data_IF_079346839815
#
_entry.id   IF_079346839815
#
_cell.length_a   1.000
_cell.length_b   1.000
_cell.length_c   1.000
_cell.angle_alpha   90.00
_cell.angle_beta   90.00
_cell.angle_gamma   90.00
#
_symmetry.space_group_name_H-M   'P 1'
#
loop_
_entity.id
_entity.type
_entity.pdbx_description
1 polymer ?
#
# COMPACT_ATOMS: atom_id res chain seq x y z
N UNK A 1 33.66 -38.89 -20.78
CA UNK A 1 33.23 -38.30 -19.19
C UNK A 1 33.26 -36.71 -19.33
N UNK A 2 32.24 -36.48 -19.63
CA UNK A 2 31.78 -35.00 -20.00
C UNK A 2 30.52 -34.22 -18.70
N UNK A 3 31.09 -33.84 -18.00
CA UNK A 3 30.27 -33.15 -16.89
C UNK A 3 29.48 -32.13 -17.06
N UNK A 4 27.94 -32.43 -17.65
CA UNK A 4 27.65 -30.98 -17.70
C UNK A 4 26.96 -30.42 -16.34
N UNK A 5 27.74 -29.58 -15.93
CA UNK A 5 26.99 -28.81 -14.72
C UNK A 5 25.92 -27.81 -14.94
N UNK A 6 24.34 -28.38 -15.17
CA UNK A 6 23.74 -27.52 -15.41
C UNK A 6 23.49 -26.01 -13.99
N UNK A 7 24.08 -25.42 -14.09
CA UNK A 7 23.51 -24.68 -13.17
C UNK A 7 22.11 -23.90 -13.21
N UNK A 8 21.62 -24.86 -12.21
CA UNK A 8 19.78 -23.97 -11.96
C UNK A 8 20.13 -22.87 -11.19
N UNK A 9 20.09 -21.96 -11.99
CA UNK A 9 19.84 -20.28 -11.52
C UNK A 9 18.19 -20.52 -10.74
N UNK A 10 18.50 -20.39 -9.60
CA UNK A 10 17.16 -20.18 -8.69
C UNK A 10 16.69 -18.50 -8.93
N UNK A 11 15.66 -18.35 -9.76
CA UNK A 11 15.28 -17.07 -9.85
C UNK A 11 14.57 -16.92 -8.89
N UNK A 12 15.36 -16.10 -7.70
CA UNK A 12 14.27 -15.59 -6.82
C UNK A 12 13.47 -14.73 -7.64
N UNK A 13 12.24 -14.96 -7.42
CA UNK A 13 10.71 -13.86 -8.07
C UNK A 13 10.68 -13.48 -6.59
N UNK A 14 11.27 -12.01 -6.24
CA UNK A 14 11.18 -11.39 -4.76
C UNK A 14 9.46 -10.38 -5.29
N UNK A 15 8.59 -11.76 -5.20
CA UNK A 15 7.30 -10.91 -4.92
C UNK A 15 6.93 -9.97 -3.56
N UNK A 16 7.73 -8.71 -4.94
CA UNK A 16 7.05 -7.55 -3.56
C UNK A 16 5.53 -7.56 -3.42
N UNK A 17 5.19 -8.03 -2.22
CA UNK A 17 3.32 -8.01 -2.00
C UNK A 17 3.07 -6.37 -2.37
N UNK A 18 2.18 -6.63 -3.47
CA UNK A 18 1.23 -5.42 -3.98
C UNK A 18 0.55 -4.52 -2.22
N UNK A 19 0.31 -3.45 -1.97
CA UNK A 19 -0.32 -3.32 -0.45
C UNK A 19 -1.59 -3.31 -0.52
N UNK A 20 -2.78 -3.94 -0.26
CA UNK A 20 -4.20 -3.46 0.48
C UNK A 20 -4.03 -2.09 -0.01
N UNK A 21 -3.93 -1.15 1.28
CA UNK A 21 -4.43 -0.07 1.34
C UNK A 21 -2.75 0.39 1.33
N UNK A 22 -2.75 1.62 -0.18
CA UNK A 22 -1.32 2.48 0.06
C UNK A 22 -1.61 3.82 0.48
N UNK A 23 -0.77 4.39 1.56
CA UNK A 23 -1.25 5.82 1.56
C UNK A 23 0.47 6.32 1.12
N UNK A 24 0.24 7.17 0.06
CA UNK A 24 1.32 8.52 -0.29
C UNK A 24 1.26 9.58 0.13
N UNK A 25 2.28 9.70 0.55
CA UNK A 25 2.77 11.34 0.83
C UNK A 25 3.96 12.34 0.46
N UNK A 26 3.93 13.22 1.06
CA UNK A 26 4.92 13.94 0.53
C UNK A 26 5.88 14.53 2.01
N UNK A 27 7.44 14.71 1.94
CA UNK A 27 8.02 15.32 3.62
C UNK A 27 7.14 15.99 4.32
N UNK A 28 6.83 17.17 3.57
CA UNK A 28 5.81 18.09 4.59
C UNK A 28 4.87 17.49 5.65
N UNK A 29 3.80 16.37 4.75
CA UNK A 29 3.08 15.45 5.43
C UNK A 29 3.64 14.86 6.24
N UNK A 30 4.75 14.67 6.33
CA UNK A 30 5.01 13.29 7.36
C UNK A 30 4.59 12.97 8.66
N UNK A 31 4.55 14.20 9.33
CA UNK A 31 3.18 14.27 10.46
C UNK A 31 1.68 14.04 10.67
N UNK A 32 1.54 13.94 9.66
CA UNK A 32 -0.11 13.43 9.31
C UNK A 32 0.06 12.20 8.66
N UNK A 33 0.99 12.23 8.09
CA UNK A 33 1.29 10.14 8.08
C UNK A 33 1.48 9.73 9.17
N UNK A 34 2.09 9.94 10.13
CA UNK A 34 2.52 9.11 11.59
C UNK A 34 1.21 9.28 12.00
N UNK A 35 0.00 10.24 12.00
CA UNK A 35 -1.17 10.38 13.07
C UNK A 35 -2.06 9.32 12.00
N UNK A 36 -1.58 8.74 11.30
CA UNK A 36 -2.43 8.23 9.90
C UNK A 36 -2.22 6.80 9.92
N UNK A 37 -1.35 6.63 10.48
CA UNK A 37 -0.15 5.29 11.21
C UNK A 37 -1.01 4.65 12.41
N UNK A 38 -0.84 5.94 13.04
CA UNK A 38 -1.53 5.22 14.53
C UNK A 38 -3.11 5.52 14.42
N UNK A 39 -3.89 6.00 14.00
CA UNK A 39 -5.57 5.55 13.40
C UNK A 39 -5.33 4.17 13.00
N UNK A 40 -4.88 3.96 11.95
CA UNK A 40 -5.13 3.02 11.10
C UNK A 40 -4.17 1.52 12.35
N UNK A 41 -3.47 1.99 13.28
CA UNK A 41 -3.25 0.48 14.04
C UNK A 41 -4.17 0.50 15.47
N UNK A 42 -4.60 1.90 15.71
CA UNK A 42 -5.09 1.71 17.09
C UNK A 42 -6.72 2.16 17.37
N UNK A 43 -7.05 2.90 16.09
CA UNK A 43 -8.41 2.49 16.31
C UNK A 43 -9.30 1.29 14.91
N UNK A 44 -8.63 1.51 13.89
CA UNK A 44 -8.53 0.29 12.67
C UNK A 44 -8.51 -1.14 13.44
N UNK A 45 -7.20 -1.45 14.07
CA UNK A 45 -6.59 -2.70 14.02
C UNK A 45 -5.67 -3.20 13.22
N UNK A 46 -5.43 -2.24 12.24
CA UNK A 46 -5.05 -2.92 10.92
C UNK A 46 -3.36 -3.22 11.58
N UNK A 47 -3.12 -4.47 10.86
CA UNK A 47 -1.47 -4.61 10.89
C UNK A 47 -0.76 -4.30 9.63
N UNK A 48 0.61 -3.76 9.73
CA UNK A 48 1.27 -2.98 8.65
C UNK A 48 1.34 -4.09 7.34
N UNK A 49 1.07 -5.26 7.11
CA UNK A 49 0.98 -6.38 6.31
C UNK A 49 -0.58 -5.82 5.12
N UNK A 50 -1.77 -5.18 5.98
CA UNK A 50 -2.66 -4.54 5.07
C UNK A 50 -2.68 -3.61 4.37
N UNK A 51 -1.66 -2.09 5.17
CA UNK A 51 -1.58 -1.00 4.72
C UNK A 51 0.20 -0.60 4.48
N UNK A 52 0.40 0.03 3.58
CA UNK A 52 2.05 0.64 3.60
C UNK A 52 1.88 2.47 3.15
N UNK A 53 3.23 2.71 4.25
CA UNK A 53 2.84 4.49 4.07
C UNK A 53 4.34 4.54 3.22
N UNK A 54 4.26 5.19 1.93
CA UNK A 54 4.89 5.32 0.63
C UNK A 54 5.44 7.29 0.80
N UNK A 55 6.52 7.68 1.37
CA UNK A 55 6.72 8.78 1.22
C UNK A 55 7.29 8.75 -0.66
N UNK A 56 6.70 10.05 -1.46
CA UNK A 56 7.20 10.18 -3.00
C UNK A 56 7.57 11.47 -2.91
N UNK A 57 8.20 11.43 -3.70
CA UNK A 57 9.01 12.88 -3.79
C UNK A 57 7.97 14.34 -4.50
N UNK A 58 7.49 13.21 -5.84
CA UNK A 58 6.39 13.84 -6.55
C UNK A 58 5.09 13.17 -6.43
N UNK A 59 4.18 14.37 -6.60
CA UNK A 59 2.67 14.01 -6.59
C UNK A 59 1.73 12.99 -5.87
N UNK A 60 1.87 12.64 -4.77
CA UNK A 60 1.57 11.77 -3.83
C UNK A 60 -0.43 11.49 -4.20
N UNK A 61 -0.86 11.94 -4.92
CA UNK A 61 -1.88 11.51 -5.76
C UNK A 61 -1.69 11.11 -7.24
N UNK A 62 -0.79 11.09 -7.59
CA UNK A 62 -0.77 9.97 -8.56
C UNK A 62 -0.96 8.88 -8.18
N UNK A 63 -2.16 8.01 -9.23
CA UNK A 63 -2.49 6.50 -8.98
C UNK A 63 -1.41 5.55 -9.13
N UNK A 64 -1.10 4.72 -8.13
CA UNK A 64 0.19 4.01 -8.03
C UNK A 64 -0.67 2.62 -7.71
N UNK A 65 -0.04 1.78 -7.58
CA UNK A 65 -0.35 0.66 -7.36
C UNK A 65 -0.79 -0.24 -6.15
N UNK A 66 -2.13 0.24 -5.63
CA UNK A 66 -2.79 -0.63 -4.42
C UNK A 66 -3.86 -1.39 -4.83
N UNK A 67 -3.91 -2.98 -4.31
CA UNK A 67 -4.47 -4.07 -4.27
C UNK A 67 -6.21 -3.20 -4.16
N UNK A 68 -6.48 -2.63 -2.96
CA UNK A 68 -7.96 -1.83 -2.49
C UNK A 68 -8.06 -0.66 -2.44
N UNK A 69 -7.35 -0.06 -1.75
CA UNK A 69 -7.21 1.43 -1.98
C UNK A 69 -5.93 1.94 -1.79
N UNK A 70 -6.21 3.53 -2.21
CA UNK A 70 -5.07 4.31 -2.42
C UNK A 70 -5.27 5.94 -1.82
N UNK A 71 -4.81 6.04 -0.73
CA UNK A 71 -5.23 7.40 -0.08
C UNK A 71 -3.82 8.03 -0.33
N UNK A 72 -4.12 9.68 -0.29
CA UNK A 72 -2.78 10.46 -0.51
C UNK A 72 -3.10 11.86 0.67
N UNK A 73 -2.05 11.97 1.50
CA UNK A 73 -1.57 13.27 2.09
C UNK A 73 -1.01 14.33 1.51
N UNK A 74 -2.02 15.24 0.92
CA UNK A 74 -1.41 16.70 0.92
C UNK A 74 -2.37 17.84 1.26
N UNK A 75 -1.73 18.65 1.03
CA UNK A 75 -1.85 19.66 1.99
C UNK A 75 -2.92 19.51 3.48
N UNK A 76 -2.31 18.93 4.28
CA UNK A 76 -3.05 18.68 5.38
C UNK A 76 -4.51 17.76 5.12
N UNK A 77 -4.90 17.32 4.28
CA UNK A 77 -6.02 16.51 3.81
C UNK A 77 -5.81 15.48 3.04
N UNK A 78 -6.34 14.45 3.39
CA UNK A 78 -6.76 12.91 3.23
C UNK A 78 -7.87 12.72 1.93
N UNK A 79 -7.10 12.11 0.97
CA UNK A 79 -8.18 12.38 -0.77
C UNK A 79 -7.90 10.74 -0.68
N UNK A 80 -8.82 10.29 -1.44
CA UNK A 80 -8.64 8.67 -1.96
C UNK A 80 -8.43 9.23 -3.89
N UNK A 81 -7.37 8.56 -3.77
CA UNK A 81 -7.05 8.53 -5.26
C UNK A 81 -7.90 7.60 -5.51
N UNK A 82 -7.96 6.05 -5.30
CA UNK A 82 -8.37 4.96 -6.00
C UNK A 82 -8.80 4.32 -5.39
N UNK A 83 -9.91 3.73 -5.34
CA UNK A 83 -10.80 2.32 -4.48
C UNK A 83 -11.50 1.18 -5.40
N UNK A 84 -10.93 0.02 -5.23
CA UNK A 84 -11.01 -0.86 -5.72
C UNK A 84 -12.83 -1.11 -4.70
N UNK A 85 -14.10 -0.93 -5.48
CA UNK A 85 -15.26 -0.64 -4.77
C UNK A 85 -15.37 -2.24 -4.97
N UNK A 86 -15.24 -3.79 -5.26
CA UNK A 86 -14.93 -4.82 -5.40
C UNK A 86 -14.84 -5.83 -4.06
N UNK A 87 -12.96 -5.49 -4.45
CA UNK A 87 -12.27 -5.92 -2.91
C UNK A 87 -12.78 -5.20 -1.77
N UNK A 88 -13.15 -4.25 -1.89
CA UNK A 88 -13.46 -3.48 -0.79
C UNK A 88 -14.89 -3.68 -0.43
N UNK A 89 -16.10 -4.04 -1.23
CA UNK A 89 -17.07 -4.73 -0.75
C UNK A 89 -17.27 -6.38 0.13
N UNK A 90 -16.10 -7.32 -0.45
CA UNK A 90 -15.68 -8.45 -0.10
C UNK A 90 -14.84 -8.20 0.98
N UNK A 91 -13.96 -7.57 1.24
CA UNK A 91 -13.37 -6.90 2.96
C UNK A 91 -14.14 -6.72 3.96
N UNK A 92 -15.22 -5.91 3.61
CA UNK A 92 -15.96 -4.78 4.77
C UNK A 92 -17.57 -5.55 4.45
N UNK A 93 -17.89 -6.34 3.55
CA UNK A 93 -19.51 -7.21 3.48
C UNK A 93 -20.11 -6.18 3.63
N UNK A 94 -20.77 -6.28 4.76
CA UNK A 94 -22.37 -5.25 5.23
C UNK A 94 -21.83 -4.19 5.27
N UNK A 95 -20.45 -3.92 5.96
CA UNK A 95 -20.58 -2.68 6.62
C UNK A 95 -19.81 -1.58 5.26
N UNK A 96 -19.94 -1.90 4.28
CA UNK A 96 -19.70 -1.28 2.90
C UNK A 96 -20.81 -0.57 1.94
N UNK A 97 -21.97 -0.20 2.41
CA UNK A 97 -23.35 0.14 1.95
C UNK A 97 -23.20 1.43 2.52
#
# INVERSE_FOLDING_TARGET
MKFCYSLIIFFQASTFATPLILITYKAAEREMASQTEKIMKEQFYLTREIYHLQEVKENPCKKSNALATQLCLENGEVRVVYRNEKLMSEMLGVFWK
#
